data_IF_023696502917
#
_entry.id   IF_023696502917
#
_cell.length_a   1.000
_cell.length_b   1.000
_cell.length_c   1.000
_cell.angle_alpha   90.00
_cell.angle_beta   90.00
_cell.angle_gamma   90.00
#
_symmetry.space_group_name_H-M   'P 1'
#
loop_
_entity.id
_entity.type
_entity.pdbx_description
1 polymer ?
#
# COMPACT_ATOMS: atom_id res chain seq x y z
N UNK A 1 21.53 -17.27 16.54
CA UNK A 1 20.93 -16.28 15.39
C UNK A 1 20.59 -14.39 16.20
N UNK A 2 19.40 -14.39 16.63
CA UNK A 2 19.29 -12.82 16.77
C UNK A 2 19.97 -11.88 18.02
N UNK A 3 20.69 -12.84 18.93
CA UNK A 3 21.82 -12.42 19.67
C UNK A 3 23.25 -12.35 19.18
N UNK A 4 23.52 -13.09 18.01
CA UNK A 4 24.54 -13.11 17.21
C UNK A 4 24.69 -11.83 16.11
N UNK A 5 23.07 -11.84 15.92
CA UNK A 5 23.27 -10.47 14.84
C UNK A 5 23.41 -9.04 15.57
N UNK A 6 22.97 -9.29 16.76
CA UNK A 6 23.10 -7.89 17.31
C UNK A 6 24.70 -7.50 17.93
N UNK A 7 25.00 -8.99 18.08
CA UNK A 7 27.08 -8.50 18.58
C UNK A 7 27.50 -7.99 16.84
N UNK A 8 27.08 -8.82 15.35
CA UNK A 8 27.71 -8.28 14.47
C UNK A 8 27.39 -6.68 14.23
N UNK A 9 26.24 -6.06 14.37
CA UNK A 9 25.58 -5.24 14.38
C UNK A 9 26.24 -4.09 14.45
N UNK A 10 27.09 -4.27 16.08
CA UNK A 10 27.66 -3.54 17.22
C UNK A 10 28.96 -3.37 16.76
N UNK A 11 29.67 -4.49 15.88
CA UNK A 11 31.37 -4.39 15.77
C UNK A 11 30.97 -3.42 14.10
N UNK A 12 30.36 -3.77 13.41
CA UNK A 12 30.30 -2.96 11.63
C UNK A 12 28.97 -2.11 11.63
N UNK A 13 28.48 -1.39 12.50
CA UNK A 13 27.46 -0.42 12.24
C UNK A 13 27.14 0.19 11.23
N UNK A 14 28.50 0.62 10.86
CA UNK A 14 28.60 1.32 9.30
C UNK A 14 27.99 1.14 8.48
N UNK A 15 27.64 -0.30 7.93
CA UNK A 15 27.64 -0.89 7.10
C UNK A 15 25.99 -1.36 7.02
N UNK A 16 25.60 -1.69 8.30
CA UNK A 16 24.24 -2.31 8.53
C UNK A 16 23.61 -0.73 8.82
N UNK A 17 23.98 -0.22 9.58
CA UNK A 17 22.86 1.63 9.63
C UNK A 17 22.46 1.57 7.87
N UNK A 18 22.69 1.75 7.08
CA UNK A 18 21.93 1.57 6.18
C UNK A 18 21.20 1.27 5.89
N UNK A 19 20.74 0.06 5.76
CA UNK A 19 20.12 -1.57 5.75
C UNK A 19 18.69 -1.38 6.86
N UNK A 20 19.25 -0.69 7.87
CA UNK A 20 18.32 -0.82 9.43
C UNK A 20 17.51 0.28 8.93
N UNK A 21 18.23 1.79 8.23
CA UNK A 21 17.03 2.79 8.27
C UNK A 21 16.12 2.42 6.52
N UNK A 22 16.86 1.79 5.79
CA UNK A 22 15.80 1.12 4.32
C UNK A 22 14.46 0.05 5.58
N UNK A 23 14.90 -0.68 6.64
CA UNK A 23 13.76 -1.38 6.99
C UNK A 23 12.75 -0.10 8.01
N UNK A 24 13.47 0.18 8.92
CA UNK A 24 13.11 1.26 9.91
C UNK A 24 11.56 1.84 9.16
N UNK A 25 12.41 2.60 7.96
CA UNK A 25 11.72 3.42 6.59
C UNK A 25 10.20 2.46 6.18
N UNK A 26 10.87 1.10 5.63
CA UNK A 26 9.79 0.31 5.03
C UNK A 26 8.81 -0.15 6.30
N UNK A 27 9.11 -0.65 7.70
CA UNK A 27 7.92 -0.79 8.67
C UNK A 27 7.20 -0.03 8.42
N UNK A 28 7.50 1.74 8.86
CA UNK A 28 6.70 2.96 8.97
C UNK A 28 5.33 3.09 7.89
N UNK A 29 6.09 2.69 6.94
CA UNK A 29 4.89 2.85 5.26
C UNK A 29 4.09 1.14 5.65
N UNK A 30 5.00 0.23 6.02
CA UNK A 30 3.57 -0.81 6.43
C UNK A 30 2.00 -0.53 6.52
N UNK A 31 2.71 0.21 8.33
CA UNK A 31 2.12 0.24 9.29
C UNK A 31 0.84 1.71 9.12
N UNK A 32 1.13 2.40 8.35
CA UNK A 32 1.08 3.79 7.47
C UNK A 32 -0.18 3.37 6.49
N UNK A 33 0.13 2.20 5.99
CA UNK A 33 -0.88 1.27 5.06
C UNK A 33 -1.72 0.58 5.35
N UNK A 34 -1.07 -0.14 6.14
CA UNK A 34 -2.52 -1.45 6.91
C UNK A 34 -3.56 -0.51 7.49
N UNK A 35 -3.37 0.81 8.17
CA UNK A 35 -4.19 1.71 8.84
C UNK A 35 -5.21 2.33 7.62
N UNK A 36 -4.59 2.84 6.93
CA UNK A 36 -4.78 3.53 5.89
C UNK A 36 -6.15 2.23 5.01
N UNK A 37 -5.48 0.71 4.74
CA UNK A 37 -6.27 0.09 3.79
C UNK A 37 -7.39 -0.42 4.99
N UNK A 38 -7.32 -0.32 6.27
CA UNK A 38 -8.53 -0.52 7.24
C UNK A 38 -9.66 0.01 7.30
N UNK A 39 -8.73 1.50 7.49
CA UNK A 39 -10.13 2.48 7.36
C UNK A 39 -10.58 2.42 6.29
N UNK A 40 -10.67 2.65 4.85
CA UNK A 40 -10.87 2.11 3.20
C UNK A 40 -12.19 1.67 3.57
N UNK A 41 -11.33 0.05 4.02
CA UNK A 41 -12.12 -1.19 4.06
C UNK A 41 -13.25 -1.11 5.24
N UNK A 42 -13.70 -0.14 5.82
CA UNK A 42 -14.18 -0.03 7.03
C UNK A 42 -16.05 -0.27 6.67
N UNK A 43 -16.09 0.25 5.38
CA UNK A 43 -17.52 0.04 4.51
C UNK A 43 -17.56 -1.02 4.05
N UNK A 44 -18.97 -1.72 4.73
CA UNK A 44 -19.28 -2.89 4.20
C UNK A 44 -19.91 -2.39 2.80
N UNK A 45 -19.03 -3.54 1.40
CA UNK A 45 -19.82 -3.24 0.08
C UNK A 45 -21.56 -3.45 0.31
N UNK A 46 -21.69 -4.49 0.74
CA UNK A 46 -23.13 -5.23 0.43
C UNK A 46 -24.23 -4.08 1.54
N UNK A 47 -23.91 -3.82 2.39
CA UNK A 47 -24.66 -3.16 3.64
C UNK A 47 -25.02 -1.99 2.69
N UNK A 48 -23.87 -1.09 1.86
CA UNK A 48 -24.54 -0.29 1.58
C UNK A 48 -24.50 0.06 0.34
N UNK A 49 -24.79 -1.21 -1.03
CA UNK A 49 -25.30 -1.58 -1.93
C UNK A 49 -26.66 -1.52 -1.41
N UNK A 50 -27.11 -2.53 -0.46
CA UNK A 50 -28.41 -2.68 -0.35
C UNK A 50 -29.43 -1.44 0.36
N UNK A 51 -28.48 -0.88 1.04
CA UNK A 51 -28.98 0.59 1.61
C UNK A 51 -29.61 1.81 0.75
N UNK A 52 -28.49 2.28 -0.21
CA UNK A 52 -28.76 2.63 -1.95
C UNK A 52 -29.67 2.22 -2.68
N UNK A 53 -30.09 0.83 -2.68
CA UNK A 53 -30.64 0.61 -3.52
C UNK A 53 -32.49 0.43 -2.39
N UNK A 54 -32.25 0.39 -1.15
CA UNK A 54 -33.74 0.92 0.04
C UNK A 54 -34.20 2.28 -1.02
N UNK A 55 -33.42 3.05 -0.38
CA UNK A 55 -33.68 4.37 -0.96
C UNK A 55 -33.89 5.25 -1.80
N UNK A 56 -33.13 4.58 -3.23
CA UNK A 56 -33.48 4.76 -4.79
C UNK A 56 -34.99 3.96 -5.28
N UNK A 57 -35.47 2.92 -4.52
CA UNK A 57 -36.61 2.56 -4.92
C UNK A 57 -37.65 3.71 -4.14
N UNK A 58 -37.52 3.92 -3.04
CA UNK A 58 -38.48 4.79 -2.02
C UNK A 58 -38.25 6.52 -2.78
N UNK A 59 -37.69 6.26 -3.60
CA UNK A 59 -38.16 7.85 -4.12
C UNK A 59 -37.31 9.13 -3.36
N UNK A 60 -36.26 8.31 -2.00
CA UNK A 60 -35.83 9.46 -0.85
C UNK A 60 -33.95 9.49 -1.04
N UNK A 61 -33.94 9.78 -2.18
CA UNK A 61 -32.56 10.14 -2.80
C UNK A 61 -31.44 11.32 -1.98
N UNK A 62 -31.90 12.60 -1.56
CA UNK A 62 -32.24 13.24 -0.22
C UNK A 62 -31.49 12.70 0.75
N UNK A 63 -32.30 12.07 1.31
CA UNK A 63 -31.95 10.95 2.24
C UNK A 63 -30.69 9.94 2.60
N UNK A 64 -30.50 9.75 0.96
CA UNK A 64 -29.85 8.58 1.11
C UNK A 64 -28.64 9.08 0.65
N UNK A 65 -28.25 11.07 -0.02
CA UNK A 65 -27.10 11.40 -0.05
C UNK A 65 -26.77 12.06 1.65
N UNK A 66 -27.62 12.02 2.47
CA UNK A 66 -27.28 12.95 3.72
C UNK A 66 -26.78 11.48 4.82
N UNK A 67 -27.14 10.40 4.70
CA UNK A 67 -26.78 9.08 5.56
C UNK A 67 -25.02 8.69 4.54
N UNK A 68 -24.68 8.45 3.26
CA UNK A 68 -23.80 8.22 3.08
C UNK A 68 -23.20 9.68 2.84
N UNK A 69 -23.43 10.70 3.05
CA UNK A 69 -22.15 11.34 3.45
C UNK A 69 -21.41 11.78 4.95
N UNK A 70 -22.59 11.16 5.88
CA UNK A 70 -21.69 10.58 7.16
C UNK A 70 -20.52 9.81 7.13
N UNK A 71 -20.64 8.77 6.16
CA UNK A 71 -19.87 7.40 5.69
C UNK A 71 -18.60 7.94 5.25
N UNK A 72 -17.56 7.88 6.24
CA UNK A 72 -16.26 7.83 5.51
C UNK A 72 -15.74 7.06 4.36
N UNK A 73 -15.33 7.30 3.57
CA UNK A 73 -14.52 6.55 2.49
C UNK A 73 -14.27 6.43 1.34
N UNK A 74 -13.18 5.75 0.39
CA UNK A 74 -13.33 5.75 -1.12
C UNK A 74 -14.74 5.48 -1.76
N UNK A 75 -15.06 4.33 -1.19
CA UNK A 75 -16.67 3.99 -1.92
C UNK A 75 -17.58 4.63 -1.62
N UNK A 76 -18.15 4.96 -0.40
CA UNK A 76 -19.14 6.34 -0.19
C UNK A 76 -18.85 7.76 -0.67
N UNK A 77 -17.48 7.93 -0.86
CA UNK A 77 -17.25 9.47 -1.70
C UNK A 77 -17.49 9.14 -3.50
N UNK A 78 -17.63 8.04 -4.02
CA UNK A 78 -17.69 7.79 -5.41
C UNK A 78 -19.20 8.12 -5.30
N UNK A 79 -19.62 7.27 -4.46
CA UNK A 79 -21.40 6.87 -4.50
C UNK A 79 -21.84 8.19 -4.29
N UNK A 80 -21.51 8.34 -3.23
CA UNK A 80 -22.10 10.04 -2.81
C UNK A 80 -22.36 11.07 -3.93
N UNK A 81 -20.79 11.12 -4.87
CA UNK A 81 -20.86 11.91 -6.02
C UNK A 81 -21.92 11.76 -6.92
N UNK A 82 -22.35 10.45 -7.27
CA UNK A 82 -23.46 9.64 -8.41
C UNK A 82 -24.73 9.88 -7.25
N UNK A 83 -25.03 10.18 -5.94
CA UNK A 83 -26.36 10.15 -5.32
C UNK A 83 -26.82 11.57 -5.56
N UNK A 84 -25.52 12.66 -5.59
CA UNK A 84 -25.47 14.42 -5.81
C UNK A 84 -25.93 14.29 -7.36
N UNK A 85 -24.93 13.96 -7.92
CA UNK A 85 -25.88 14.23 -9.35
C UNK A 85 -27.29 13.91 -9.61
N UNK A 86 -28.07 12.46 -8.99
CA UNK A 86 -28.96 12.37 -9.48
C UNK A 86 -29.97 13.15 -9.14
N UNK A 87 -29.74 13.51 -7.69
CA UNK A 87 -30.33 14.87 -7.26
C UNK A 87 -30.38 16.06 -7.75
N UNK A 88 -29.53 16.51 -8.72
CA UNK A 88 -29.79 17.31 -9.09
C UNK A 88 -30.15 17.74 -10.51
N UNK A 89 -31.16 16.54 -10.75
CA UNK A 89 -31.56 16.57 -12.03
C UNK A 89 -30.58 15.81 -13.13
N UNK A 90 -29.53 15.65 -12.75
CA UNK A 90 -28.49 15.32 -14.17
C UNK A 90 -28.51 14.23 -14.65
N UNK A 91 -28.05 13.89 -16.59
CA UNK A 91 -28.50 12.54 -16.85
C UNK A 91 -27.47 11.72 -16.49
N UNK A 92 -28.14 10.24 -16.69
CA UNK A 92 -26.82 9.33 -16.47
C UNK A 92 -25.67 9.27 -17.11
N UNK A 93 -25.54 10.07 -18.25
CA UNK A 93 -24.21 9.90 -18.51
C UNK A 93 -22.96 11.09 -17.74
N UNK A 94 -24.04 12.47 -16.88
CA UNK A 94 -23.08 13.13 -16.34
C UNK A 94 -23.24 12.57 -14.83
N UNK A 95 -23.80 11.68 -14.53
CA UNK A 95 -23.86 10.75 -13.19
C UNK A 95 -22.33 9.88 -12.65
N UNK A 96 -22.59 9.12 -14.23
CA UNK A 96 -21.55 8.26 -14.48
C UNK A 96 -19.71 9.23 -14.43
N UNK A 97 -19.99 10.33 -15.40
CA UNK A 97 -18.81 11.74 -14.95
C UNK A 97 -18.64 11.64 -13.61
N UNK A 98 -19.78 12.46 -12.57
CA UNK A 98 -19.18 12.81 -11.80
C UNK A 98 -18.97 11.48 -10.87
N UNK A 99 -19.26 9.95 -10.95
CA UNK A 99 -18.26 9.48 -9.83
C UNK A 99 -17.08 9.17 -10.43
N UNK A 100 -17.26 9.15 -11.82
CA UNK A 100 -15.30 8.61 -12.04
C UNK A 100 -14.53 9.47 -11.80
N UNK A 101 -15.07 10.71 -11.86
CA UNK A 101 -14.28 11.74 -11.60
C UNK A 101 -13.16 11.89 -10.45
N UNK A 102 -14.67 11.31 -9.01
CA UNK A 102 -14.21 11.11 -7.79
C UNK A 102 -13.35 10.10 -7.22
N UNK A 103 -14.09 8.95 -8.68
CA UNK A 103 -12.96 7.42 -8.47
C UNK A 103 -11.52 7.49 -8.99
N UNK A 104 -11.15 8.58 -9.34
CA UNK A 104 -9.98 9.01 -10.85
C UNK A 104 -8.81 9.97 -9.39
N UNK A 105 -9.51 10.43 -8.25
CA UNK A 105 -8.87 10.58 -6.87
C UNK A 105 -8.78 10.04 -5.83
N UNK A 106 -9.84 9.39 -5.70
CA UNK A 106 -9.76 8.27 -4.35
C UNK A 106 -8.74 6.94 -4.75
N UNK A 107 -9.32 6.20 -5.72
CA UNK A 107 -8.47 4.86 -6.06
C UNK A 107 -7.42 4.81 -6.13
N UNK A 108 -6.32 6.59 -6.42
CA UNK A 108 -5.35 6.29 -7.13
C UNK A 108 -4.44 6.31 -5.01
N UNK A 109 -4.78 7.31 -4.21
CA UNK A 109 -5.18 7.16 -2.68
C UNK A 109 -4.65 5.64 -2.08
N UNK A 110 -4.99 4.75 -2.38
CA UNK A 110 -4.93 3.17 -2.09
C UNK A 110 -4.05 2.47 -2.39
N UNK A 111 -3.54 2.72 -3.47
CA UNK A 111 -2.03 2.07 -4.36
C UNK A 111 -1.03 3.50 -3.57
N UNK A 112 -1.31 4.18 -3.14
CA UNK A 112 -0.11 5.33 -2.60
C UNK A 112 0.73 4.62 -1.71
N UNK A 113 2.18 4.96 -2.16
CA UNK A 113 3.32 4.15 -1.79
C UNK A 113 3.49 2.78 -1.43
N UNK A 114 2.74 2.38 -1.96
CA UNK A 114 2.65 1.00 -1.86
C UNK A 114 4.07 -0.07 -2.33
N UNK A 115 4.53 0.45 -3.57
CA UNK A 115 5.54 0.52 -4.38
C UNK A 115 6.65 0.77 -4.20
N UNK A 116 6.84 1.38 -3.19
CA UNK A 116 7.98 2.27 -2.31
C UNK A 116 8.67 1.30 -1.78
N UNK A 117 7.80 0.40 -0.54
CA UNK A 117 8.08 -0.92 -0.40
C UNK A 117 9.16 -1.93 -1.50
N UNK A 118 8.70 -2.79 -2.44
CA UNK A 118 9.63 -2.70 -3.17
C UNK A 118 10.77 -2.74 -3.70
N UNK A 119 10.43 -1.11 -3.84
CA UNK A 119 11.54 -0.38 -4.33
C UNK A 119 13.03 -0.48 -2.74
N UNK A 120 12.34 -0.40 -1.93
CA UNK A 120 13.15 -0.05 -0.75
C UNK A 120 13.85 -1.99 -0.14
N UNK A 121 12.86 -2.64 -0.24
CA UNK A 121 13.51 -4.49 -0.51
C UNK A 121 14.59 -4.53 -1.59
N UNK A 122 14.57 -3.97 -2.89
CA UNK A 122 15.72 -3.72 -3.86
C UNK A 122 16.55 -2.96 -2.87
N UNK A 123 16.89 -1.66 -2.37
CA UNK A 123 17.56 -0.88 -2.46
C UNK A 123 18.39 -1.78 -1.14
N UNK A 124 17.70 -2.78 -0.07
CA UNK A 124 18.24 -3.25 1.07
C UNK A 124 19.70 -4.62 0.10
N UNK A 125 18.98 -4.96 -0.96
CA UNK A 125 19.71 -5.96 -0.91
C UNK A 125 20.72 -5.15 -1.93
N UNK A 126 20.93 -4.57 -2.34
CA UNK A 126 21.66 -3.98 -3.34
C UNK A 126 22.97 -3.21 -2.32
N UNK A 127 22.45 -2.50 -1.01
CA UNK A 127 23.17 -1.94 0.26
C UNK A 127 23.65 -3.25 0.78
N UNK A 128 23.38 -4.29 0.79
CA UNK A 128 24.26 -5.90 1.44
C UNK A 128 25.11 -6.21 0.36
N UNK A 129 24.80 -6.29 -0.67
CA UNK A 129 26.04 -6.81 -1.88
C UNK A 129 27.03 -5.50 -1.85
N UNK A 130 26.38 -4.19 -1.52
CA UNK A 130 27.99 -3.32 -1.82
C UNK A 130 28.43 -3.80 -0.69
N UNK A 131 27.56 -4.05 0.77
CA UNK A 131 28.47 -4.21 1.99
C UNK A 131 29.89 -5.19 2.21
N UNK A 132 29.20 -6.56 0.88
CA UNK A 132 30.35 -7.45 0.59
C UNK A 132 31.07 -6.87 0.08
N UNK A 133 31.08 -6.11 -1.26
CA UNK A 133 32.45 -5.48 -1.98
C UNK A 133 33.10 -5.07 -1.53
N UNK A 134 32.57 -3.78 -0.30
CA UNK A 134 33.21 -3.13 0.55
C UNK A 134 34.44 -3.28 1.53
N UNK A 135 33.72 -4.46 1.99
CA UNK A 135 34.10 -5.31 3.41
C UNK A 135 35.48 -6.24 2.33
N UNK A 136 35.46 -6.83 1.34
CA UNK A 136 36.70 -7.67 0.64
C UNK A 136 37.39 -6.66 -0.05
N UNK A 137 36.99 -5.52 -0.48
CA UNK A 137 38.08 -4.44 -0.87
C UNK A 137 38.98 -4.29 0.22
N UNK A 138 38.24 -4.07 1.68
CA UNK A 138 39.31 -3.74 3.06
C UNK A 138 39.65 -5.02 3.31
N UNK A 139 39.41 -6.03 3.26
CA UNK A 139 39.87 -7.17 3.62
C UNK A 139 40.93 -7.98 2.65
N UNK A 140 41.44 -7.74 1.66
CA UNK A 140 42.36 -7.87 1.02
C UNK A 140 43.60 -6.75 0.82
N UNK A 141 43.19 -5.28 1.16
CA UNK A 141 43.87 -4.46 1.14
C UNK A 141 44.59 -4.53 2.84
N UNK A 142 44.12 -5.35 3.62
CA UNK A 142 44.47 -5.56 4.82
C UNK A 142 45.74 -6.82 5.38
N UNK A 143 45.21 -7.53 4.38
CA UNK A 143 46.11 -8.81 4.10
C UNK A 143 47.44 -8.27 3.33
N UNK A 144 47.69 -7.46 2.58
CA UNK A 144 48.79 -7.00 1.58
C UNK A 144 49.83 -6.95 2.84
N UNK A 145 49.43 -6.54 3.92
CA UNK A 145 50.45 -5.67 4.59
C UNK A 145 50.81 -6.73 6.13
N UNK A 146 50.00 -7.68 6.25
CA UNK A 146 50.25 -8.46 7.72
C UNK A 146 51.40 -9.96 7.82
N UNK A 147 51.33 -10.06 8.52
CA UNK A 147 52.38 -11.19 8.83
C UNK A 147 51.63 -12.50 8.19
N UNK A 148 52.45 -13.90 7.59
CA UNK A 148 51.89 -14.95 6.91
C UNK A 148 51.04 -15.36 7.86
N UNK A 149 51.21 -15.30 8.93
CA UNK A 149 50.40 -16.49 10.53
C UNK A 149 49.28 -15.51 10.79
N UNK A 150 49.10 -14.34 10.05
CA UNK A 150 47.81 -13.68 10.57
C UNK A 150 46.96 -13.75 9.81
N UNK A 151 47.56 -13.58 7.84
CA UNK A 151 47.19 -13.78 6.81
C UNK A 151 44.97 -14.19 6.79
N UNK A 152 45.65 -15.43 7.15
CA UNK A 152 44.74 -16.39 6.95
C UNK A 152 43.30 -16.14 7.98
N UNK A 153 43.75 -15.62 9.22
CA UNK A 153 42.50 -15.39 10.46
C UNK A 153 41.77 -14.07 10.17
N UNK A 154 42.68 -13.21 9.58
CA UNK A 154 42.07 -11.65 9.05
C UNK A 154 41.16 -12.01 8.49
N UNK A 155 41.78 -12.67 7.03
CA UNK A 155 40.89 -12.87 5.47
C UNK A 155 39.31 -13.13 6.24
N UNK A 156 39.79 -14.57 6.95
CA UNK A 156 38.47 -15.22 7.46
C UNK A 156 37.12 -14.34 8.08
N UNK A 157 38.28 -13.75 9.04
CA UNK A 157 36.70 -12.91 9.48
C UNK A 157 36.09 -11.60 8.92
N UNK A 158 37.17 -11.10 8.20
CA UNK A 158 36.65 -9.74 7.35
C UNK A 158 35.51 -10.81 6.11
N UNK A 159 35.89 -11.99 5.72
CA UNK A 159 35.10 -12.87 4.78
C UNK A 159 33.38 -13.09 5.52
N UNK A 160 33.78 -13.70 7.02
CA UNK A 160 32.47 -13.70 7.21
C UNK A 160 31.53 -12.37 7.57
N UNK A 161 32.38 -11.56 8.26
CA UNK A 161 31.70 -9.98 8.54
C UNK A 161 30.92 -9.66 6.90
N UNK A 162 31.59 -9.50 5.34
CA UNK A 162 30.69 -9.27 4.20
C UNK A 162 30.11 -10.13 4.38
N UNK A 163 29.65 -11.34 4.06
CA UNK A 163 28.81 -12.09 4.26
C UNK A 163 27.50 -11.90 5.03
N UNK A 164 28.00 -11.24 6.53
CA UNK A 164 26.84 -11.00 7.10
C UNK A 164 26.15 -9.83 6.74
N UNK A 165 26.95 -8.79 6.11
CA UNK A 165 26.22 -7.83 5.67
C UNK A 165 24.96 -8.21 4.85
N UNK A 166 25.68 -9.45 3.46
CA UNK A 166 24.24 -9.54 2.72
C UNK A 166 23.18 -10.05 3.07
N UNK A 167 23.27 -11.34 4.11
CA UNK A 167 22.51 -12.18 4.97
C UNK A 167 21.35 -11.09 5.44
N UNK A 168 22.05 -9.81 5.92
CA UNK A 168 21.46 -8.89 6.68
C UNK A 168 19.85 -8.58 5.94
N UNK A 169 20.61 -7.80 4.29
CA UNK A 169 20.21 -7.31 3.62
C UNK A 169 19.67 -8.29 2.56
N UNK A 170 19.17 -9.15 2.46
CA UNK A 170 18.06 -10.18 2.20
C UNK A 170 17.22 -10.82 3.07
N UNK A 171 17.88 -10.51 4.26
CA UNK A 171 16.43 -11.04 5.50
C UNK A 171 15.00 -9.68 5.15
N UNK A 172 16.13 -8.26 5.28
CA UNK A 172 15.01 -7.21 5.25
C UNK A 172 14.16 -7.43 4.09
N UNK A 173 15.09 -7.52 2.62
CA UNK A 173 13.98 -7.31 1.77
C UNK A 173 13.02 -8.37 1.58
N UNK A 174 13.40 -10.04 2.12
CA UNK A 174 12.12 -10.85 1.53
C UNK A 174 11.07 -10.29 2.98
N UNK A 175 11.26 -10.17 3.95
CA UNK A 175 10.35 -9.22 4.62
C UNK A 175 9.57 -7.81 4.14
N UNK A 176 10.14 -7.22 3.51
CA UNK A 176 9.64 -6.03 2.95
C UNK A 176 8.85 -6.36 1.71
N UNK A 177 9.66 -6.85 0.69
CA UNK A 177 9.08 -7.33 -0.53
C UNK A 177 7.88 -8.40 0.10
N UNK A 178 7.81 -9.21 1.06
CA UNK A 178 6.69 -9.83 1.52
C UNK A 178 5.37 -9.06 1.83
N UNK A 179 5.97 -8.10 2.75
CA UNK A 179 4.86 -7.16 2.90
C UNK A 179 4.09 -6.39 1.95
N UNK A 180 4.81 -6.21 0.42
CA UNK A 180 4.47 -5.37 -0.59
C UNK A 180 3.82 -6.10 -1.40
N UNK A 181 3.80 -7.53 -1.64
CA UNK A 181 2.94 -8.33 -2.08
C UNK A 181 1.67 -8.47 -1.56
N UNK A 182 1.45 -8.33 0.03
CA UNK A 182 0.71 -8.89 1.36
C UNK A 182 -0.50 -7.36 1.03
N UNK A 183 0.29 -6.09 0.83
CA UNK A 183 -0.14 -4.91 1.30
C UNK A 183 -1.06 -4.61 -0.43
N UNK A 184 -0.53 -4.86 -1.35
CA UNK A 184 -0.87 -4.90 -2.80
C UNK A 184 -1.93 -5.60 -3.14
N UNK A 185 -2.63 -6.76 -2.74
CA UNK A 185 -3.41 -7.87 -2.34
C UNK A 185 -4.34 -7.20 -1.72
N UNK A 186 -4.49 -7.08 -0.73
CA UNK A 186 -5.62 -5.88 -0.34
C UNK A 186 -5.67 -4.99 -0.41
N UNK A 187 -4.94 -4.02 -1.12
CA UNK A 187 -5.01 -2.76 -1.88
C UNK A 187 -6.05 -2.97 -3.59
N UNK A 188 -5.61 -4.02 -3.88
CA UNK A 188 -6.33 -4.22 -5.09
C UNK A 188 -7.86 -4.86 -5.03
N UNK A 189 -7.79 -5.20 -3.70
CA UNK A 189 -9.37 -5.95 -3.25
C UNK A 189 -9.84 -4.78 -2.48
N UNK A 190 -9.87 -4.01 -2.01
CA UNK A 190 -10.27 -2.27 -1.96
C UNK A 190 -10.76 -2.07 -2.73
N UNK A 191 -9.94 -2.10 -3.90
CA UNK A 191 -10.11 -1.59 -5.35
C UNK A 191 -11.67 -2.00 -6.08
N UNK A 192 -11.30 -3.23 -6.10
CA UNK A 192 -12.39 -4.19 -6.83
C UNK A 192 -13.76 -3.88 -6.37
N UNK A 193 -13.81 -4.09 -4.47
CA UNK A 193 -15.18 -3.82 -4.22
C UNK A 193 -15.33 -2.30 -4.24
N UNK A 194 -14.69 -1.15 -4.58
CA UNK A 194 -15.01 0.22 -4.56
C UNK A 194 -15.62 0.27 -6.50
N UNK A 195 -14.80 -0.68 -7.46
CA UNK A 195 -15.17 -0.53 -8.28
C UNK A 195 -16.96 -1.17 -8.95
N UNK A 196 -17.11 -2.76 -8.06
CA UNK A 196 -18.46 -3.34 -8.25
C UNK A 196 -19.20 -2.31 -7.60
N UNK A 197 -18.90 -1.80 -6.57
CA UNK A 197 -20.12 -0.86 -5.94
C UNK A 197 -20.41 0.31 -6.58
N UNK A 198 -19.56 0.78 -7.26
CA UNK A 198 -20.12 1.94 -8.21
C UNK A 198 -20.63 1.23 -9.76
N UNK A 199 -20.14 0.67 -10.44
CA UNK A 199 -20.96 -0.23 -11.73
C UNK A 199 -22.24 -0.72 -10.90
N UNK A 200 -22.66 -1.27 -9.65
CA UNK A 200 -23.90 -1.90 -9.12
C UNK A 200 -24.57 -0.72 -9.04
N UNK A 201 -24.16 0.50 -8.32
CA UNK A 201 -25.19 1.61 -7.83
C UNK A 201 -25.20 2.47 -9.22
N UNK A 202 -24.37 2.57 -10.22
CA UNK A 202 -24.89 3.18 -12.09
C UNK A 202 -26.05 2.24 -12.59
N UNK A 203 -25.92 0.86 -12.41
CA UNK A 203 -26.66 -0.30 -13.04
C UNK A 203 -27.91 0.62 -12.45
N UNK A 204 -27.83 0.46 -11.32
CA UNK A 204 -29.42 0.05 -10.31
C UNK A 204 -30.09 1.65 -10.81
N UNK A 205 -29.20 2.94 -10.76
CA UNK A 205 -29.96 4.54 -11.03
C UNK A 205 -30.35 4.08 -12.23
N UNK A 206 -29.87 3.75 -13.71
CA UNK A 206 -29.99 3.15 -14.70
C UNK A 206 -31.38 2.55 -15.59
N UNK A 207 -31.40 1.52 -14.57
CA UNK A 207 -32.37 0.24 -14.27
C UNK A 207 -33.62 0.94 -13.99
N UNK A 208 -33.69 2.00 -12.89
CA UNK A 208 -34.53 2.88 -12.48
C UNK A 208 -34.93 4.09 -12.54
N UNK A 209 -34.46 4.53 -13.91
CA UNK A 209 -34.53 5.52 -14.56
C UNK A 209 -35.66 6.52 -14.70
N UNK A 210 -36.65 5.75 -15.06
CA UNK A 210 -37.92 6.18 -15.22
C UNK A 210 -39.20 6.26 -13.60
N UNK A 211 -38.43 5.88 -12.86
CA UNK A 211 -38.84 5.93 -11.43
C UNK A 211 -38.30 7.45 -10.87
N UNK A 212 -36.73 7.03 -11.05
CA UNK A 212 -36.18 8.18 -10.13
C UNK A 212 -36.00 9.71 -10.68
N UNK A 213 -36.19 9.59 -12.60
CA UNK A 213 -36.33 10.90 -12.82
C UNK A 213 -37.81 11.30 -13.02
N UNK A 214 -38.97 10.20 -13.08
CA UNK A 214 -39.87 11.42 -12.60
C UNK A 214 -40.57 11.79 -11.83
N UNK A 215 -39.99 12.02 -10.67
CA UNK A 215 -40.65 12.71 -9.48
C UNK A 215 -39.98 13.68 -9.19
N UNK A 216 -38.39 13.93 -10.13
CA UNK A 216 -38.04 15.44 -9.98
C UNK A 216 -38.67 16.13 -11.18
N UNK A 217 -39.58 16.11 -11.73
CA UNK A 217 -40.07 16.81 -12.61
C UNK A 217 -41.42 17.56 -11.46
N UNK A 218 -41.22 18.45 -10.92
CA UNK A 218 -42.08 19.56 -10.16
C UNK A 218 -41.59 20.64 -10.20
#
# INVERSE_FOLDING_TARGET
MLKEFGRIFIDHWYIMMPIAICSAAGIAIVVERALTLKAAGAVNKDELLKFIQAYCIQGQIQSAVSTVSQTKGPLANIVRAGLVAVSNGNDAEEVQTAMDAVALREIPRLNRRIDLLSALANVAVLLGLLGTVSGMIAAFGAVATLPPAEKAQVLASSIAEALNATGFGLLVSILLFAAWGWLNSWSAKVIDDVHEASVSTLNFILSNKSKIFKESGH
#
